data_IF_534199330007
#
_entry.id   IF_534199330007
#
_cell.length_a   1.000
_cell.length_b   1.000
_cell.length_c   1.000
_cell.angle_alpha   90.00
_cell.angle_beta   90.00
_cell.angle_gamma   90.00
#
_symmetry.space_group_name_H-M   'P 1'
#
loop_
_entity.id
_entity.type
_entity.pdbx_description
1 polymer ?
#
# COMPACT_ATOMS: atom_id res chain seq x y z
N UNK A 1 -7.39 -22.43 31.12
CA UNK A 1 -7.39 -21.65 30.07
C UNK A 1 -5.69 -22.50 30.10
N UNK A 2 -5.83 -23.29 28.78
CA UNK A 2 -4.31 -23.80 28.76
C UNK A 2 -3.73 -23.25 27.83
N UNK A 3 -1.98 -23.64 27.98
CA UNK A 3 -0.98 -23.07 26.77
C UNK A 3 -1.23 -23.78 25.68
N UNK A 4 -0.86 -22.76 24.82
CA UNK A 4 -1.44 -22.88 23.10
C UNK A 4 -0.12 -22.44 22.44
N UNK A 5 0.26 -23.18 21.67
CA UNK A 5 1.55 -23.20 20.85
C UNK A 5 0.52 -23.17 19.27
N UNK A 6 1.03 -22.28 18.17
CA UNK A 6 0.08 -22.77 17.17
C UNK A 6 1.26 -22.44 16.19
N UNK A 7 1.45 -22.91 15.10
CA UNK A 7 2.09 -23.06 14.09
C UNK A 7 1.36 -22.89 12.89
N UNK A 8 1.76 -21.81 11.80
CA UNK A 8 1.08 -21.95 10.70
C UNK A 8 1.89 -21.67 9.32
N UNK A 9 1.78 -22.29 8.02
CA UNK A 9 2.53 -22.05 6.88
C UNK A 9 1.83 -21.57 6.27
N UNK A 10 1.79 -20.49 5.31
CA UNK A 10 0.87 -20.64 4.00
C UNK A 10 1.42 -20.41 2.86
N UNK A 11 1.95 -20.56 1.40
CA UNK A 11 2.03 -20.28 0.05
C UNK A 11 0.59 -19.95 -0.86
N UNK A 12 1.11 -18.67 -1.55
CA UNK A 12 0.12 -17.81 -2.86
C UNK A 12 0.86 -17.79 -3.76
N UNK A 13 0.61 -18.08 -4.96
CA UNK A 13 1.00 -17.76 -6.06
C UNK A 13 0.25 -17.70 -7.04
N UNK A 14 0.26 -16.53 -7.62
CA UNK A 14 -0.56 -15.36 -8.79
C UNK A 14 0.23 -15.38 -10.11
N UNK A 15 0.32 -16.20 -11.14
CA UNK A 15 0.82 -15.74 -12.24
C UNK A 15 -0.23 -15.23 -12.80
N UNK A 16 0.20 -14.40 -13.88
CA UNK A 16 -0.80 -13.35 -14.34
C UNK A 16 0.05 -13.19 -15.91
N UNK A 17 -0.87 -13.75 -16.77
CA UNK A 17 -0.38 -13.09 -18.48
C UNK A 17 -1.55 -11.73 -19.15
N UNK A 18 -0.85 -11.10 -20.01
CA UNK A 18 -1.41 -10.20 -20.00
C UNK A 18 -0.71 -10.03 -21.44
N UNK A 19 -1.52 -9.99 -22.45
CA UNK A 19 -1.52 -9.90 -24.48
C UNK A 19 -2.45 -8.57 -24.64
N UNK A 20 -2.00 -7.55 -25.27
CA UNK A 20 -2.50 -6.63 -25.38
C UNK A 20 -1.82 -6.05 -26.86
N UNK A 21 -3.13 -5.45 -27.90
CA UNK A 21 -2.76 -5.32 -29.03
C UNK A 21 -3.02 -3.49 -28.95
N UNK A 22 -2.83 -2.40 -29.63
CA UNK A 22 -2.94 -0.91 -30.01
C UNK A 22 -3.10 -0.93 -31.26
N UNK A 23 -3.55 -1.31 -32.27
CA UNK A 23 -4.24 -1.08 -33.56
C UNK A 23 -4.36 0.25 -34.05
N UNK A 24 -4.12 1.09 -34.59
CA UNK A 24 -4.67 2.62 -35.15
C UNK A 24 -5.04 2.06 -37.05
N UNK A 25 -6.59 1.52 -37.04
CA UNK A 25 -6.89 1.45 -37.89
C UNK A 25 -7.01 2.70 -38.79
N UNK A 26 -6.99 1.93 -40.31
CA UNK A 26 -7.16 2.92 -41.65
C UNK A 26 -7.84 4.28 -41.12
N UNK A 27 -7.24 5.39 -40.66
CA UNK A 27 -8.10 6.61 -41.02
C UNK A 27 -8.16 7.01 -42.65
N UNK A 28 -9.80 6.97 -43.04
CA UNK A 28 -9.92 7.03 -44.04
C UNK A 28 -8.79 8.91 -44.43
N UNK A 29 -7.80 8.87 -45.76
CA UNK A 29 -7.00 10.08 -45.76
C UNK A 29 -7.66 11.25 -45.68
N UNK A 30 -7.97 11.87 -45.04
CA UNK A 30 -8.40 13.47 -45.65
C UNK A 30 -7.02 14.27 -45.22
N UNK A 31 -6.67 14.69 -46.62
CA UNK A 31 -5.51 15.59 -47.15
C UNK A 31 -4.81 16.51 -45.84
N UNK A 32 -5.82 16.70 -45.34
CA UNK A 32 -5.48 17.65 -44.11
C UNK A 32 -5.13 16.98 -42.75
N UNK A 33 -5.63 15.68 -42.81
CA UNK A 33 -5.65 15.23 -41.57
C UNK A 33 -4.11 14.06 -41.59
N UNK A 34 -3.80 13.88 -42.44
CA UNK A 34 -2.55 13.16 -43.14
C UNK A 34 -1.19 13.84 -42.27
N UNK A 35 -0.80 15.00 -42.47
CA UNK A 35 0.18 15.81 -41.74
C UNK A 35 0.12 15.65 -39.93
N UNK A 36 -1.03 15.68 -39.33
CA UNK A 36 -1.03 15.59 -37.90
C UNK A 36 -0.83 14.39 -37.68
N UNK A 37 -1.01 13.25 -38.33
CA UNK A 37 -0.99 11.81 -38.16
C UNK A 37 0.65 11.37 -37.96
N UNK A 38 1.36 11.58 -39.53
CA UNK A 38 2.34 11.71 -39.27
C UNK A 38 3.62 12.46 -38.69
N UNK A 39 3.00 14.11 -38.04
CA UNK A 39 3.54 14.42 -36.92
C UNK A 39 3.60 13.76 -35.90
N UNK A 40 2.51 13.39 -35.55
CA UNK A 40 2.44 12.20 -34.02
C UNK A 40 2.95 11.42 -34.29
N UNK A 41 3.64 11.18 -35.22
CA UNK A 41 4.10 9.28 -35.50
C UNK A 41 3.53 8.06 -34.50
N UNK A 42 2.22 8.26 -35.18
CA UNK A 42 1.34 7.03 -34.50
C UNK A 42 2.03 5.73 -34.59
N UNK A 43 2.15 4.72 -33.61
CA UNK A 43 2.72 3.17 -34.30
C UNK A 43 1.90 2.30 -33.61
N UNK A 44 1.36 1.43 -34.14
CA UNK A 44 0.80 0.18 -33.37
C UNK A 44 1.55 -0.35 -32.49
N UNK A 45 1.02 -1.00 -31.49
CA UNK A 45 2.16 -1.70 -30.67
C UNK A 45 0.98 -3.12 -29.99
N UNK A 46 1.93 -3.79 -29.68
CA UNK A 46 1.90 -5.42 -29.10
C UNK A 46 2.44 -5.30 -27.63
N UNK A 47 1.94 -5.33 -26.72
CA UNK A 47 2.27 -5.77 -25.42
C UNK A 47 2.24 -7.26 -25.12
N UNK A 48 3.29 -8.11 -24.60
CA UNK A 48 3.16 -9.55 -23.88
C UNK A 48 3.79 -9.42 -22.74
N UNK A 49 2.98 -9.55 -21.42
CA UNK A 49 3.16 -9.37 -19.97
C UNK A 49 3.06 -10.52 -19.63
N UNK A 50 4.34 -10.35 -18.75
CA UNK A 50 4.13 -11.89 -17.72
C UNK A 50 4.37 -12.01 -16.55
N UNK A 51 3.31 -11.64 -15.37
CA UNK A 51 3.80 -11.33 -13.88
C UNK A 51 3.58 -12.78 -12.71
N UNK A 52 4.23 -12.82 -11.95
CA UNK A 52 4.30 -13.33 -10.97
C UNK A 52 4.19 -12.96 -9.52
N UNK A 53 3.36 -13.15 -8.41
CA UNK A 53 4.15 -12.64 -7.20
C UNK A 53 3.77 -14.39 -6.49
N UNK A 54 4.86 -14.36 -5.76
CA UNK A 54 4.49 -15.88 -5.09
C UNK A 54 5.00 -15.25 -3.74
N UNK A 55 4.30 -15.34 -2.27
CA UNK A 55 4.15 -15.57 -1.29
C UNK A 55 4.34 -16.45 -0.23
N UNK A 56 5.25 -16.53 0.65
CA UNK A 56 5.33 -17.78 1.39
C UNK A 56 5.33 -16.78 3.11
N UNK A 57 4.51 -17.45 3.69
CA UNK A 57 3.99 -17.04 5.07
C UNK A 57 4.40 -18.03 6.25
N UNK A 58 5.45 -17.84 7.46
CA UNK A 58 5.57 -18.60 8.15
C UNK A 58 5.39 -17.93 9.87
N UNK A 59 4.90 -18.98 10.44
CA UNK A 59 3.92 -17.91 11.66
C UNK A 59 4.03 -18.68 12.62
N UNK A 60 4.62 -18.32 13.91
CA UNK A 60 4.76 -19.01 14.97
C UNK A 60 3.66 -17.78 16.54
N UNK A 61 2.96 -18.44 16.61
CA UNK A 61 2.11 -17.63 17.93
C UNK A 61 2.24 -18.77 19.36
N UNK A 62 2.27 -18.30 20.56
CA UNK A 62 2.28 -18.75 21.45
C UNK A 62 0.87 -18.16 22.71
N UNK A 63 0.48 -18.60 23.08
CA UNK A 63 -0.44 -17.73 24.24
C UNK A 63 -0.16 -18.69 25.24
N UNK A 64 -0.21 -18.07 26.32
CA UNK A 64 -0.42 -18.41 27.94
C UNK A 64 -0.64 -17.92 28.71
N UNK A 65 -2.29 -18.34 29.76
CA UNK A 65 -2.47 -18.02 30.59
C UNK A 65 -1.36 -17.41 31.92
N UNK A 66 -1.54 -16.73 32.90
CA UNK A 66 -1.36 -16.65 33.99
C UNK A 66 -2.31 -16.51 35.25
N UNK A 67 -2.64 -17.54 35.80
CA UNK A 67 -4.08 -17.45 36.69
C UNK A 67 -5.16 -17.08 36.24
N UNK A 68 -5.76 -16.77 36.86
CA UNK A 68 -7.35 -16.30 35.86
C UNK A 68 -7.22 -14.97 35.12
N UNK A 69 -6.67 -14.10 35.72
CA UNK A 69 -7.23 -12.80 34.55
C UNK A 69 -5.98 -12.32 33.75
N UNK A 70 -4.81 -12.85 33.43
CA UNK A 70 -4.20 -12.33 32.72
C UNK A 70 -3.53 -13.11 31.29
N UNK A 71 -3.17 -13.22 30.45
CA UNK A 71 -2.99 -13.97 29.36
C UNK A 71 -1.72 -13.17 28.61
N UNK A 72 -0.38 -13.76 27.71
CA UNK A 72 0.42 -13.28 27.56
C UNK A 72 0.13 -13.85 26.20
N UNK A 73 0.15 -12.97 24.92
CA UNK A 73 0.28 -13.31 23.58
C UNK A 73 1.57 -12.97 23.07
N UNK A 74 2.85 -13.97 22.44
CA UNK A 74 3.76 -13.73 21.61
C UNK A 74 3.83 -14.46 20.36
N UNK A 75 4.82 -13.78 19.44
CA UNK A 75 4.97 -14.66 18.10
C UNK A 75 5.47 -13.86 17.55
N UNK A 76 6.17 -14.85 16.35
CA UNK A 76 6.99 -13.98 15.22
C UNK A 76 6.24 -14.53 13.97
N UNK A 77 6.88 -14.03 13.04
CA UNK A 77 6.45 -13.90 11.42
C UNK A 77 7.09 -13.57 10.51
N UNK A 78 7.11 -14.47 9.55
CA UNK A 78 8.24 -14.16 8.72
C UNK A 78 7.52 -14.39 7.45
N UNK A 79 7.50 -13.21 6.36
CA UNK A 79 6.64 -13.10 4.92
C UNK A 79 7.83 -13.20 3.77
N UNK A 80 8.31 -13.99 3.27
CA UNK A 80 9.15 -13.64 1.87
C UNK A 80 8.29 -13.50 0.66
N UNK A 81 8.33 -12.63 -0.22
CA UNK A 81 7.12 -12.28 -1.21
C UNK A 81 7.98 -11.59 -2.07
N UNK A 82 7.77 -13.05 -3.64
CA UNK A 82 8.58 -12.77 -4.54
C UNK A 82 8.21 -12.06 -5.94
N UNK A 83 8.19 -10.85 -5.99
CA UNK A 83 7.34 -10.37 -7.59
C UNK A 83 8.21 -10.63 -8.59
N UNK A 84 8.14 -10.91 -9.95
CA UNK A 84 8.85 -11.20 -10.90
C UNK A 84 7.45 -10.75 -12.00
N UNK A 85 8.31 -9.64 -13.26
CA UNK A 85 7.57 -8.84 -13.84
C UNK A 85 8.79 -8.88 -15.57
N UNK A 86 8.22 -9.63 -16.52
CA UNK A 86 8.52 -9.76 -17.70
C UNK A 86 7.21 -8.93 -18.87
N UNK A 87 7.20 -7.80 -19.45
CA UNK A 87 6.70 -6.85 -20.16
C UNK A 87 7.53 -6.72 -21.03
N UNK A 88 7.28 -7.26 -22.33
CA UNK A 88 7.65 -6.84 -23.51
C UNK A 88 6.79 -6.64 -24.51
N UNK A 89 7.38 -5.05 -25.35
CA UNK A 89 7.12 -4.39 -25.89
C UNK A 89 7.72 -4.07 -27.26
N UNK A 90 6.31 -4.38 -28.58
CA UNK A 90 7.17 -4.09 -29.81
C UNK A 90 6.17 -3.17 -30.78
N UNK A 91 7.13 -2.59 -31.47
CA UNK A 91 6.02 -1.35 -32.55
C UNK A 91 6.20 -1.50 -33.59
N UNK A 92 5.14 -1.39 -34.72
CA UNK A 92 5.09 -1.15 -35.87
C UNK A 92 4.47 -0.10 -36.34
N UNK A 93 5.14 0.38 -37.30
CA UNK A 93 5.01 1.71 -38.24
C UNK A 93 4.43 1.71 -38.83
N UNK A 94 3.17 2.70 -38.60
CA UNK A 94 1.45 2.96 -39.70
C UNK A 94 0.71 1.26 -39.30
N UNK A 95 -0.09 0.71 -40.63
CA UNK A 95 -0.79 -0.44 -40.56
C UNK A 95 -0.10 -1.07 -40.68
N UNK A 96 1.54 -1.25 -40.84
CA UNK A 96 2.13 -2.61 -40.76
C UNK A 96 1.91 -3.70 -39.44
N UNK A 97 2.07 -4.76 -39.70
CA UNK A 97 2.17 -5.93 -39.12
C UNK A 97 3.38 -6.39 -38.51
N UNK A 98 4.14 -5.36 -39.43
CA UNK A 98 5.73 -6.03 -38.71
C UNK A 98 6.24 -5.29 -37.76
N UNK A 99 6.06 -6.26 -35.69
CA UNK A 99 6.31 -5.59 -35.13
C UNK A 99 7.42 -5.46 -34.43
N UNK A 100 8.92 -4.70 -34.21
CA UNK A 100 9.62 -4.71 -33.59
C UNK A 100 9.97 -4.15 -32.62
N UNK A 101 10.39 -5.21 -31.79
CA UNK A 101 11.06 -5.38 -30.07
C UNK A 101 11.46 -4.06 -29.72
N UNK A 102 10.71 -3.52 -28.74
CA UNK A 102 11.57 -1.92 -28.28
C UNK A 102 12.17 -2.17 -26.70
N UNK A 103 13.09 -2.51 -27.14
CA UNK A 103 13.90 -2.66 -25.92
C UNK A 103 13.32 -1.45 -24.31
N UNK A 104 13.37 -0.17 -24.71
CA UNK A 104 13.12 0.83 -24.31
C UNK A 104 11.93 0.78 -23.57
N UNK A 105 11.15 0.63 -23.87
CA UNK A 105 9.60 0.43 -23.68
C UNK A 105 9.07 -0.75 -23.11
N UNK A 106 10.04 -2.10 -22.98
CA UNK A 106 10.05 -3.20 -22.31
C UNK A 106 10.73 -3.07 -20.95
N UNK A 107 10.62 -4.38 -20.05
CA UNK A 107 10.93 -3.79 -18.59
C UNK A 107 10.35 -5.33 -17.81
N UNK A 108 11.60 -5.84 -17.84
CA UNK A 108 11.78 -7.00 -16.85
C UNK A 108 12.27 -6.61 -15.80
N UNK A 109 11.97 -7.31 -14.82
CA UNK A 109 12.45 -6.80 -13.30
C UNK A 109 12.06 -8.08 -11.71
N UNK A 110 12.80 -8.12 -11.56
CA UNK A 110 12.56 -8.78 -9.99
C UNK A 110 12.81 -8.46 -8.39
N UNK A 111 11.36 -8.50 -7.87
CA UNK A 111 11.62 -7.59 -6.62
C UNK A 111 11.17 -8.91 -5.59
N UNK A 112 12.35 -8.78 -4.78
CA UNK A 112 12.30 -10.14 -3.10
C UNK A 112 12.08 -8.77 -2.16
N UNK A 113 10.94 -9.15 -0.96
CA UNK A 113 10.82 -8.86 0.18
C UNK A 113 10.77 -9.58 1.23
N UNK A 114 11.59 -9.57 1.92
CA UNK A 114 11.66 -10.07 3.38
C UNK A 114 11.18 -9.61 4.21
N UNK A 115 10.02 -9.72 5.18
CA UNK A 115 9.27 -8.87 6.38
C UNK A 115 9.38 -10.03 7.69
N UNK A 116 10.36 -9.42 8.61
CA UNK A 116 10.38 -10.29 9.94
C UNK A 116 9.52 -9.53 10.66
N UNK A 117 8.24 -9.73 11.68
CA UNK A 117 8.08 -9.48 13.06
C UNK A 117 7.77 -10.30 13.53
N UNK A 118 8.40 -9.61 15.01
CA UNK A 118 8.12 -9.93 16.49
C UNK A 118 7.02 -8.94 17.29
N UNK A 119 5.92 -10.02 18.16
CA UNK A 119 4.85 -9.27 18.55
C UNK A 119 4.74 -9.46 20.21
N UNK A 120 4.51 -9.02 21.09
CA UNK A 120 4.18 -9.40 22.23
C UNK A 120 2.43 -8.42 22.74
N UNK A 121 1.76 -9.02 22.92
CA UNK A 121 0.55 -8.50 23.96
C UNK A 121 0.45 -9.04 25.23
N UNK A 122 -0.46 -8.09 25.86
CA UNK A 122 -0.68 -8.88 26.73
C UNK A 122 -2.46 -8.44 27.41
N UNK A 123 -3.14 -8.78 27.83
CA UNK A 123 -4.41 -8.76 28.37
C UNK A 123 -4.56 -9.15 29.73
N UNK A 124 -5.59 -8.17 30.08
CA UNK A 124 -5.71 -8.03 31.88
C UNK A 124 -7.02 -7.67 31.63
N UNK A 125 -7.92 -9.48 32.21
CA UNK A 125 -9.47 -9.33 32.18
C UNK A 125 -10.04 -9.13 33.91
N UNK A 126 -10.47 -8.33 34.72
CA UNK A 126 -10.94 -7.92 35.82
C UNK A 126 -12.82 -7.49 35.79
N UNK A 127 -13.46 -8.33 36.41
CA UNK A 127 -14.88 -8.02 36.93
C UNK A 127 -15.50 -6.53 36.09
N UNK A 128 -15.12 -7.19 34.51
CA UNK A 128 -15.99 -6.79 33.13
C UNK A 128 -15.06 -5.80 32.97
N UNK A 129 -14.07 -5.64 33.26
CA UNK A 129 -12.91 -4.57 32.89
C UNK A 129 -11.87 -5.50 32.07
N UNK A 130 -11.41 -4.73 30.92
CA UNK A 130 -10.47 -5.26 29.66
C UNK A 130 -9.50 -4.63 29.12
N UNK A 131 -8.17 -4.92 29.66
CA UNK A 131 -7.02 -4.40 28.74
C UNK A 131 -6.13 -4.76 28.02
N UNK A 132 -5.66 -4.40 26.89
CA UNK A 132 -4.96 -5.19 26.34
C UNK A 132 -4.18 -4.75 25.13
N UNK A 133 -2.74 -4.25 26.35
CA UNK A 133 -1.97 -3.27 25.29
C UNK A 133 -1.51 -4.85 24.15
N UNK A 134 -0.38 -3.90 22.90
CA UNK A 134 0.43 -4.68 22.25
C UNK A 134 1.53 -3.55 21.30
N UNK A 135 2.91 -4.74 21.14
CA UNK A 135 3.77 -3.76 20.62
C UNK A 135 4.16 -5.23 19.57
N UNK A 136 4.37 -4.53 18.41
CA UNK A 136 5.45 -5.37 17.21
C UNK A 136 5.88 -4.66 16.88
N UNK A 137 7.47 -5.45 16.56
CA UNK A 137 8.21 -4.95 15.48
C UNK A 137 8.21 -5.40 14.49
N UNK A 138 8.32 -4.75 13.33
CA UNK A 138 8.40 -5.20 11.78
C UNK A 138 10.15 -4.68 11.42
N UNK A 139 10.63 -5.20 10.62
CA UNK A 139 11.84 -5.75 9.32
C UNK A 139 11.33 -5.75 8.49
N UNK A 140 11.76 -4.65 7.51
CA UNK A 140 11.16 -5.44 5.63
C UNK A 140 12.63 -4.66 5.26
N UNK A 141 13.21 -5.64 4.53
CA UNK A 141 14.03 -5.55 3.29
C UNK A 141 13.67 -6.26 2.33
N UNK A 142 14.18 -5.00 1.44
CA UNK A 142 13.47 -5.31 -0.13
C UNK A 142 14.65 -5.30 -1.41
N UNK A 143 14.80 -5.98 -2.13
CA UNK A 143 15.60 -6.07 -3.13
C UNK A 143 15.15 -5.76 -5.11
N UNK A 144 15.61 -4.89 -5.68
CA UNK A 144 14.86 -4.74 -6.75
C UNK A 144 16.12 -4.99 -7.82
N UNK A 145 16.11 -5.42 -8.70
CA UNK A 145 16.43 -5.77 -9.67
C UNK A 145 15.89 -5.70 -11.00
N UNK A 146 16.27 -4.78 -12.19
CA UNK A 146 15.72 -4.23 -13.29
C UNK A 146 16.81 -5.28 -14.19
N UNK A 147 16.15 -6.11 -14.71
CA UNK A 147 16.89 -6.83 -16.01
C UNK A 147 17.00 -6.47 -17.48
N UNK A 148 15.46 -5.81 -18.07
CA UNK A 148 15.75 -5.36 -19.38
C UNK A 148 14.66 -3.99 -18.61
N UNK A 149 14.92 -2.99 -19.54
CA UNK A 149 14.55 -1.95 -19.88
C UNK A 149 14.82 -0.15 -18.90
N UNK A 150 13.91 0.54 -18.59
CA UNK A 150 14.19 1.98 -17.68
C UNK A 150 13.83 1.14 -16.28
N UNK A 151 15.10 1.65 -15.35
CA UNK A 151 14.51 1.23 -13.66
C UNK A 151 16.54 1.29 -13.53
N UNK A 152 16.57 1.48 -12.27
CA UNK A 152 17.81 0.85 -11.64
C UNK A 152 17.57 0.13 -10.44
N UNK A 153 18.81 -0.72 -10.21
CA UNK A 153 18.48 -1.87 -9.57
C UNK A 153 18.34 -1.12 -7.86
N UNK A 154 17.77 -1.24 -6.69
CA UNK A 154 17.93 -0.50 -5.39
C UNK A 154 18.04 -1.27 -4.52
N UNK A 155 18.24 -1.25 -3.24
CA UNK A 155 17.21 -1.70 -1.81
C UNK A 155 16.92 -0.80 -0.92
N UNK A 156 16.28 -1.41 -0.23
CA UNK A 156 15.45 -0.60 0.91
C UNK A 156 15.17 -1.37 2.03
N UNK A 157 15.50 -0.71 3.52
CA UNK A 157 15.28 -1.39 4.47
C UNK A 157 14.45 -0.40 5.29
N UNK A 158 13.19 -0.94 5.63
CA UNK A 158 12.56 0.04 6.91
C UNK A 158 12.51 -1.20 8.36
N UNK A 159 12.41 -0.19 9.25
CA UNK A 159 11.98 -0.81 10.79
C UNK A 159 11.14 0.14 11.06
N UNK A 160 10.41 -0.73 11.88
CA UNK A 160 9.42 0.03 12.22
C UNK A 160 8.79 -0.55 13.78
N UNK A 161 8.24 -0.08 14.84
CA UNK A 161 7.52 -0.33 16.20
C UNK A 161 6.09 0.35 15.98
N UNK A 162 5.17 -1.05 16.19
CA UNK A 162 3.94 -0.51 15.89
C UNK A 162 2.89 -1.08 17.13
N UNK A 163 2.40 0.21 18.18
CA UNK A 163 2.09 -0.59 18.90
C UNK A 163 0.65 -0.21 18.52
N UNK A 164 -0.52 -1.20 19.55
CA UNK A 164 -1.59 -1.17 20.23
C UNK A 164 -1.76 -1.46 21.43
N UNK A 165 -3.47 -0.46 21.37
CA UNK A 165 -4.05 -0.69 23.30
C UNK A 165 -5.78 -1.36 22.81
N UNK A 166 -6.03 -1.76 23.78
CA UNK A 166 -7.76 -2.14 23.69
C UNK A 166 -8.33 -2.05 24.81
N UNK A 167 -9.07 -1.41 25.06
CA UNK A 167 -9.63 -1.24 26.64
C UNK A 167 -11.19 -1.21 26.53
N UNK A 168 -11.80 -2.06 27.55
CA UNK A 168 -13.48 -2.62 27.85
C UNK A 168 -13.94 -2.32 29.07
N UNK A 169 -15.23 -2.05 28.79
CA UNK A 169 -15.71 -2.00 30.12
C UNK A 169 -17.16 -2.27 29.74
N UNK A 170 -18.16 -3.66 30.89
CA UNK A 170 -18.92 -3.96 30.68
C UNK A 170 -19.51 -2.99 31.84
N UNK A 171 -20.47 -2.03 31.67
CA UNK A 171 -21.67 -1.22 32.28
C UNK A 171 -22.68 -1.89 32.31
N UNK A 172 -22.95 -2.65 33.71
CA UNK A 172 -23.52 -3.58 34.01
C UNK A 172 -23.73 -5.09 33.25
N UNK A 173 -25.62 -5.43 32.99
CA UNK A 173 -25.39 -6.81 31.84
C UNK A 173 -25.49 -6.11 30.29
N UNK A 174 -25.91 -5.38 29.84
CA UNK A 174 -26.50 -5.19 28.85
C UNK A 174 -25.93 -3.46 27.82
N UNK A 175 -24.99 -3.06 28.74
CA UNK A 175 -23.72 -2.15 28.06
C UNK A 175 -22.52 -2.44 28.45
N UNK A 176 -21.86 -1.77 26.92
CA UNK A 176 -20.53 -1.61 26.92
C UNK A 176 -19.79 -0.11 26.41
N UNK A 177 -18.70 -0.39 26.79
CA UNK A 177 -17.73 0.95 26.69
C UNK A 177 -16.56 0.23 25.95
N UNK A 178 -16.13 0.37 25.08
CA UNK A 178 -14.97 0.47 24.28
C UNK A 178 -14.11 1.18 23.71
N UNK A 179 -12.53 1.58 24.15
CA UNK A 179 -11.66 1.96 23.21
C UNK A 179 -10.31 1.76 23.12
N UNK A 180 -10.10 2.31 21.70
CA UNK A 180 -8.87 1.52 21.40
C UNK A 180 -7.72 2.58 20.78
N UNK A 181 -6.99 2.35 20.67
CA UNK A 181 -5.64 3.09 19.75
C UNK A 181 -4.81 1.98 19.05
N UNK A 182 -4.94 2.00 17.52
CA UNK A 182 -3.83 1.36 16.63
C UNK A 182 -3.24 2.42 15.84
N UNK A 183 -1.90 1.65 15.48
CA UNK A 183 -1.08 2.14 14.52
C UNK A 183 -0.87 1.04 13.33
N UNK A 184 -0.92 1.60 12.19
CA UNK A 184 -0.91 0.65 11.21
C UNK A 184 0.61 1.17 10.22
N UNK A 185 1.19 0.81 9.22
CA UNK A 185 2.20 1.22 8.75
C UNK A 185 1.66 1.06 7.24
N UNK A 186 2.04 1.83 6.09
CA UNK A 186 2.32 1.59 4.70
C UNK A 186 3.53 1.75 4.40
N UNK A 187 4.25 0.23 3.49
CA UNK A 187 5.97 0.99 2.97
C UNK A 187 5.11 1.23 1.58
N UNK A 188 6.44 2.27 1.68
CA UNK A 188 6.53 2.78 -0.21
C UNK A 188 6.45 1.41 -1.11
N UNK A 189 5.81 1.90 -2.11
CA UNK A 189 6.19 0.67 -3.50
C UNK A 189 7.61 1.00 -4.26
N UNK A 190 7.95 0.00 -4.66
CA UNK A 190 8.95 0.24 -5.71
C UNK A 190 8.75 1.21 -6.91
N UNK A 191 7.62 1.80 -7.18
CA UNK A 191 7.69 2.95 -8.08
C UNK A 191 7.78 4.09 -7.00
N UNK A 192 7.73 3.91 -6.25
CA UNK A 192 8.28 5.19 -5.14
C UNK A 192 9.58 5.68 -4.74
N UNK A 193 10.05 4.31 -4.48
CA UNK A 193 11.42 4.19 -4.51
C UNK A 193 12.28 3.78 -5.75
N UNK A 194 12.24 3.71 -6.94
CA UNK A 194 13.13 3.54 -7.72
C UNK A 194 14.03 5.04 -8.15
N UNK A 195 15.12 4.80 -8.07
CA UNK A 195 15.65 6.09 -8.39
C UNK A 195 15.84 6.37 -9.19
N UNK A 196 15.51 5.70 -10.57
CA UNK A 196 16.05 5.88 -11.95
C UNK A 196 15.19 7.76 -12.55
N UNK A 197 16.49 8.08 -13.23
CA UNK A 197 15.88 9.49 -13.51
C UNK A 197 14.76 9.29 -15.03
N UNK A 198 13.74 9.29 -14.89
CA UNK A 198 12.81 9.07 -16.24
C UNK A 198 12.73 10.58 -16.65
N UNK A 199 13.59 10.51 -17.91
CA UNK A 199 13.51 11.43 -19.22
C UNK A 199 13.35 11.59 -20.15
N UNK A 200 12.44 10.41 -20.43
CA UNK A 200 12.03 9.77 -21.69
C UNK A 200 10.93 11.04 -22.64
N UNK A 201 10.40 12.13 -21.95
CA UNK A 201 10.44 12.71 -22.43
C UNK A 201 10.90 13.77 -21.30
N UNK A 202 11.82 14.69 -22.23
CA UNK A 202 12.08 16.02 -21.08
C UNK A 202 11.52 16.84 -20.87
N UNK A 203 10.65 17.28 -21.31
CA UNK A 203 9.62 17.83 -20.12
C UNK A 203 8.87 17.41 -19.02
N UNK A 204 8.86 16.49 -18.81
CA UNK A 204 7.71 15.25 -17.72
C UNK A 204 8.98 14.19 -16.84
N UNK A 205 9.46 14.92 -16.25
CA UNK A 205 10.73 14.27 -15.46
C UNK A 205 9.87 13.28 -14.32
N UNK A 206 10.44 12.04 -13.95
CA UNK A 206 9.96 11.49 -13.04
C UNK A 206 11.05 10.75 -12.09
N UNK A 207 11.31 11.05 -10.95
CA UNK A 207 11.91 9.87 -10.10
C UNK A 207 11.47 9.48 -9.11
N UNK A 208 11.67 8.46 -8.27
CA UNK A 208 11.18 8.05 -7.14
C UNK A 208 12.46 8.02 -5.81
N UNK A 209 12.06 8.15 -4.55
CA UNK A 209 12.73 8.41 -3.74
C UNK A 209 13.49 7.50 -2.57
N UNK A 210 14.32 6.88 -3.29
CA UNK A 210 14.80 5.80 -2.15
C UNK A 210 14.80 6.21 -0.56
N UNK A 211 14.77 7.38 -0.14
CA UNK A 211 15.25 7.98 1.37
C UNK A 211 13.72 7.74 2.18
N UNK A 212 12.41 7.34 0.91
CA UNK A 212 11.34 7.63 1.71
C UNK A 212 11.09 6.53 2.81
N UNK A 213 10.04 6.92 3.96
CA UNK A 213 9.94 6.13 5.13
C UNK A 213 8.56 5.35 4.98
N UNK A 214 8.28 4.25 6.03
CA UNK A 214 7.09 3.88 6.27
C UNK A 214 5.74 4.47 6.36
N UNK A 215 4.60 5.41 5.96
CA UNK A 215 3.89 5.93 6.71
C UNK A 215 3.01 5.06 7.60
N UNK A 216 3.11 5.79 8.73
CA UNK A 216 2.37 5.64 9.87
C UNK A 216 1.05 6.26 9.95
N UNK A 217 0.09 5.62 10.08
CA UNK A 217 -1.75 6.07 10.42
C UNK A 217 -1.97 5.19 11.63
N UNK A 218 -2.37 6.51 12.34
CA UNK A 218 -2.49 6.31 13.77
C UNK A 218 -4.17 6.64 13.52
N UNK A 219 -4.70 5.88 14.40
CA UNK A 219 -6.32 5.63 15.07
C UNK A 219 -6.86 5.41 16.02
N UNK A 220 -7.68 6.28 16.82
CA UNK A 220 -8.25 6.41 17.91
C UNK A 220 -9.73 5.71 17.88
N UNK A 221 -9.86 4.82 18.45
CA UNK A 221 -11.78 4.73 18.40
C UNK A 221 -12.52 4.37 20.07
N UNK A 222 -13.92 4.92 20.08
CA UNK A 222 -14.52 4.96 20.82
C UNK A 222 -15.94 4.42 20.53
N UNK A 223 -16.28 3.04 21.10
CA UNK A 223 -17.28 2.56 20.85
C UNK A 223 -18.62 2.35 22.55
N UNK A 224 -19.53 3.01 22.39
CA UNK A 224 -20.54 2.65 23.31
C UNK A 224 -21.85 1.82 22.67
N UNK A 225 -22.17 0.93 23.39
CA UNK A 225 -23.56 0.23 22.97
C UNK A 225 -24.15 -0.25 24.24
N UNK A 226 -25.13 -0.27 23.63
CA UNK A 226 -26.64 -0.71 24.97
C UNK A 226 -27.94 -1.28 24.09
N UNK A 227 -27.81 -2.66 25.04
CA UNK A 227 -28.83 -4.10 24.42
C UNK A 227 -29.86 -4.01 25.26
N UNK A 228 -30.79 -3.50 24.88
CA UNK A 228 -32.04 -3.66 26.23
C UNK A 228 -33.34 -4.12 25.14
N UNK A 229 -34.16 -4.92 26.06
CA UNK A 229 -35.94 -5.53 25.30
C UNK A 229 -36.44 -3.82 24.59
N UNK A 230 -36.41 -2.49 25.00
CA UNK A 230 -36.85 -0.98 24.60
C UNK A 230 -35.91 -0.35 23.53
N UNK A 231 -34.63 -0.61 23.80
CA UNK A 231 -33.39 0.24 23.34
C UNK A 231 -32.16 -0.74 22.67
N UNK A 232 -32.10 -0.54 21.44
CA UNK A 232 -30.95 -1.05 20.90
C UNK A 232 -29.87 0.45 20.56
N UNK A 233 -29.00 0.88 21.23
CA UNK A 233 -27.87 2.23 20.85
C UNK A 233 -26.59 1.64 20.77
N UNK A 234 -26.37 2.47 19.43
CA UNK A 234 -24.72 1.87 19.02
C UNK A 234 -24.04 3.49 19.08
N UNK A 235 -22.99 3.59 19.54
CA UNK A 235 -22.57 5.21 19.05
C UNK A 235 -21.15 4.80 19.08
N UNK A 236 -20.30 5.28 18.29
CA UNK A 236 -19.04 5.16 17.83
C UNK A 236 -18.56 6.59 17.19
N UNK A 237 -17.37 6.95 17.97
CA UNK A 237 -16.37 7.87 17.50
C UNK A 237 -15.25 6.91 16.93
N UNK A 238 -14.54 7.96 15.59
CA UNK A 238 -13.58 7.28 15.50
C UNK A 238 -12.67 8.46 14.76
N UNK A 239 -11.22 8.51 15.69
CA UNK A 239 -10.52 9.77 14.75
C UNK A 239 -9.16 8.61 14.12
N UNK A 240 -8.57 9.18 12.84
CA UNK A 240 -7.25 8.69 12.32
C UNK A 240 -6.49 9.94 12.00
N UNK A 241 -5.70 9.75 11.95
CA UNK A 241 -4.29 10.67 11.09
C UNK A 241 -3.47 9.83 11.14
N UNK A 242 -2.39 10.76 9.92
CA UNK A 242 -1.12 10.43 9.23
C UNK A 242 -0.44 11.37 9.23
N UNK A 243 1.18 11.67 9.51
CA UNK A 243 1.73 13.05 9.29
C UNK A 243 2.61 12.74 8.68
N UNK A 244 2.72 11.44 8.17
CA UNK A 244 4.38 11.47 7.14
C UNK A 244 3.92 10.81 6.06
N UNK A 245 2.31 10.85 5.30
CA UNK A 245 1.97 10.24 3.95
C UNK A 245 2.99 10.87 3.02
N UNK A 246 3.17 9.57 1.66
CA UNK A 246 3.89 9.23 1.09
C UNK A 246 2.72 10.67 -0.24
N UNK A 247 3.96 11.72 -0.45
CA UNK A 247 2.98 12.47 -1.57
C UNK A 247 3.86 12.72 -3.06
N UNK A 248 3.51 12.62 -4.04
CA UNK A 248 4.24 13.47 -5.14
C UNK A 248 4.36 14.68 -5.64
N UNK A 249 5.71 15.17 -5.24
CA UNK A 249 5.90 16.96 -5.37
C UNK A 249 6.17 16.90 -6.77
N UNK A 250 5.33 18.16 -6.82
CA UNK A 250 6.05 18.48 -8.76
C UNK A 250 6.54 20.00 -8.71
N UNK A 251 7.65 20.01 -9.54
CA UNK A 251 8.20 21.51 -9.61
C UNK A 251 8.54 21.56 -11.00
N UNK A 252 8.72 22.98 -11.57
CA UNK A 252 8.83 23.19 -12.78
C UNK A 252 10.82 24.10 -12.49
N UNK A 253 11.31 22.95 -13.83
CA UNK A 253 12.90 23.87 -13.49
C UNK A 253 12.67 25.43 -13.80
N UNK A 254 13.44 26.03 -12.76
CA UNK A 254 13.21 27.51 -13.60
C UNK A 254 14.65 28.32 -13.44
N UNK A 255 16.17 27.72 -13.62
CA UNK A 255 16.58 28.17 -14.00
C UNK A 255 16.77 27.74 -15.49
N UNK A 256 17.49 28.75 -15.87
CA UNK A 256 17.28 29.42 -17.81
C UNK A 256 18.31 28.55 -18.03
N UNK A 257 19.80 27.46 -17.17
CA UNK A 257 20.57 26.84 -17.81
C UNK A 257 19.97 25.65 -17.46
N UNK A 258 18.99 25.11 -17.47
CA UNK A 258 18.26 23.74 -16.75
C UNK A 258 18.94 23.86 -15.46
N UNK A 259 18.76 22.29 -14.86
CA UNK A 259 19.20 21.77 -13.85
C UNK A 259 19.87 20.30 -13.69
N UNK A 260 20.42 20.48 -13.06
CA UNK A 260 21.93 19.03 -13.03
C UNK A 260 21.66 18.37 -11.38
N UNK A 261 20.90 17.19 -11.94
CA UNK A 261 20.62 16.47 -10.78
C UNK A 261 21.66 15.11 -10.31
N UNK A 262 21.48 14.35 -9.53
CA UNK A 262 22.70 13.33 -8.96
C UNK A 262 23.06 12.19 -10.20
N UNK A 263 24.03 11.82 -10.33
CA UNK A 263 24.40 10.94 -11.69
C UNK A 263 24.58 12.09 -12.83
N UNK A 264 24.73 13.09 -13.07
CA UNK A 264 25.21 14.05 -14.41
C UNK A 264 23.83 14.37 -14.64
N UNK A 265 22.64 13.68 -14.61
CA UNK A 265 21.26 13.69 -15.51
C UNK A 265 20.84 15.53 -15.76
N UNK A 266 20.24 15.77 -16.89
CA UNK A 266 19.89 17.20 -16.95
C UNK A 266 18.99 17.17 -17.00
N UNK A 267 18.08 18.22 -17.14
CA UNK A 267 16.41 18.93 -16.71
C UNK A 267 16.56 20.36 -17.37
N UNK A 268 15.87 20.18 -18.77
CA UNK A 268 15.86 21.77 -18.83
C UNK A 268 14.80 22.44 -18.57
N UNK A 269 15.32 23.99 -19.01
CA UNK A 269 14.29 24.85 -18.50
C UNK A 269 12.94 24.49 -18.68
N UNK A 270 11.90 24.76 -17.68
CA UNK A 270 10.23 24.54 -17.92
C UNK A 270 10.25 23.37 -18.00
N UNK A 271 10.92 22.26 -17.73
CA UNK A 271 10.65 20.79 -17.80
C UNK A 271 10.07 20.48 -16.16
N UNK A 272 9.05 19.83 -15.90
CA UNK A 272 8.04 19.53 -14.83
C UNK A 272 8.78 18.19 -14.19
N UNK A 273 9.54 18.24 -12.94
CA UNK A 273 10.62 17.23 -12.20
C UNK A 273 9.31 17.07 -11.43
N UNK A 274 9.43 15.50 -11.20
CA UNK A 274 7.95 14.61 -10.21
C UNK A 274 9.09 13.92 -9.26
N UNK A 275 8.87 13.92 -7.86
CA UNK A 275 9.41 13.07 -7.11
C UNK A 275 8.21 12.37 -5.70
N UNK A 276 9.48 11.31 -4.47
CA UNK A 276 8.14 11.48 -3.44
C UNK A 276 8.33 12.08 -2.33
N UNK A 277 7.48 12.48 -1.17
CA UNK A 277 8.53 12.57 -0.25
C UNK A 277 6.87 12.07 0.92
N UNK A 278 7.71 11.83 2.24
CA UNK A 278 7.20 12.10 3.22
C UNK A 278 6.16 12.92 3.51
N UNK A 279 5.43 14.07 3.16
CA UNK A 279 4.97 15.17 3.36
C UNK A 279 3.45 15.19 3.58
N UNK A 280 3.01 14.23 3.12
CA UNK A 280 1.53 13.99 3.44
C UNK A 280 1.08 14.02 4.69
N UNK A 281 -0.37 15.17 5.37
CA UNK A 281 -1.33 14.96 6.15
C UNK A 281 -2.62 14.56 5.98
N UNK A 282 -2.99 13.79 6.47
CA UNK A 282 -4.83 13.39 6.76
C UNK A 282 -4.60 13.08 7.96
N UNK A 283 -6.23 13.87 8.47
CA UNK A 283 -7.49 13.25 9.86
C UNK A 283 -8.57 13.55 9.19
N UNK A 284 -8.72 12.17 9.66
CA UNK A 284 -10.58 12.11 9.56
C UNK A 284 -10.69 11.85 10.81
N UNK A 285 -12.15 12.12 11.06
CA UNK A 285 -13.49 11.81 12.08
C UNK A 285 -14.25 11.48 11.72
N UNK A 286 -14.66 10.52 12.36
CA UNK A 286 -15.87 9.83 11.64
C UNK A 286 -16.83 9.35 13.18
N UNK A 287 -18.02 10.04 12.66
CA UNK A 287 -19.25 9.42 14.32
C UNK A 287 -20.28 8.68 13.47
N UNK A 288 -20.53 7.66 14.18
CA UNK A 288 -21.83 6.79 13.96
C UNK A 288 -22.59 6.67 14.82
N UNK A 289 -24.15 6.95 14.68
CA UNK A 289 -24.78 6.81 15.55
C UNK A 289 -26.16 5.60 14.92
N UNK A 290 -26.43 5.03 15.55
CA UNK A 290 -27.43 4.07 15.37
C UNK A 290 -27.98 3.59 16.68
N UNK A 291 -29.63 3.91 16.55
CA UNK A 291 -30.81 4.01 17.94
C UNK A 291 -31.77 3.04 17.11
N UNK A 292 -32.46 1.87 17.59
CA UNK A 292 -33.31 0.96 17.67
C UNK A 292 -34.54 1.17 18.74
N UNK A 293 -34.88 1.74 18.62
CA UNK A 293 -36.39 1.35 19.95
C UNK A 293 -37.79 1.12 19.58
N UNK A 294 -37.92 0.46 20.75
CA UNK A 294 -39.27 -0.96 20.22
C UNK A 294 -40.39 0.38 21.35
N UNK A 295 -40.87 0.93 20.67
CA UNK A 295 -41.70 2.16 21.95
C UNK A 295 -42.99 1.50 22.13
N UNK A 296 -43.21 -0.07 21.75
CA UNK A 296 -44.70 -0.51 21.44
C UNK A 296 -44.63 -2.04 20.79
N UNK A 297 -45.12 -3.34 21.49
CA UNK A 297 -44.89 -4.45 20.94
C UNK A 297 -45.42 -4.48 19.18
N UNK A 298 -45.88 -3.43 19.13
CA UNK A 298 -46.65 -3.17 17.22
C UNK A 298 -45.56 -1.64 16.41
N UNK A 299 -44.82 -1.34 17.52
CA UNK A 299 -44.12 0.06 17.17
C UNK A 299 -42.67 0.13 17.21
N UNK A 300 -41.64 0.08 16.28
CA UNK A 300 -40.55 0.23 16.52
C UNK A 300 -39.87 1.47 15.17
N UNK A 301 -39.02 1.85 15.58
CA UNK A 301 -38.10 2.80 15.28
C UNK A 301 -36.55 2.67 15.13
N UNK A 302 -36.50 2.86 14.20
CA UNK A 302 -34.83 2.84 13.42
C UNK A 302 -34.05 4.06 12.70
#
# INVERSE_FOLDING_TARGET
>A
KERMITLSYKINSQPQTNDSYNTYLDIEPDENKLDIIKELSLKNFHSDGKTNTMEQTFQVDYTTPIGKLHTIETGAKYIFRRNSSDNRFYEAEGASENYAYNENRSSEYRHLNHILSAYAGYTLKYKGFTFKPGLRYEQTIQEVKYLVGPGENFDSNFSDLVPSVSLGIKLGKTQNLRGGYNMRIWRPGIWNLNPYFDNQNPMFINQGNPNLKSEKSHSFDLSYSSFTSKFNINLSLRHSFNNNGIERISRLITDKDGEIFEGGHKAPYGALYSTYGNIGKSRETGLNFYLNWNASPKTRIY
#
